data_IF_081726163741
#
_entry.id   IF_081726163741
#
_cell.length_a   1.000
_cell.length_b   1.000
_cell.length_c   1.000
_cell.angle_alpha   90.00
_cell.angle_beta   90.00
_cell.angle_gamma   90.00
#
_symmetry.space_group_name_H-M   'P 1'
#
loop_
_entity.id
_entity.type
_entity.pdbx_description
1 polymer ?
#
# COMPACT_ATOMS: atom_id res chain seq x y z
N UNK A 1 -18.13 -28.16 3.88
CA UNK A 1 -16.89 -27.81 3.04
C UNK A 1 -16.88 -26.58 3.07
N UNK A 2 -15.57 -25.72 3.34
CA UNK A 2 -15.11 -24.80 3.64
C UNK A 2 -14.17 -23.97 2.41
N UNK A 3 -15.72 -22.81 1.47
CA UNK A 3 -14.73 -22.43 0.25
C UNK A 3 -13.67 -22.13 0.81
N UNK A 4 -12.60 -21.87 0.45
CA UNK A 4 -11.68 -20.94 0.70
C UNK A 4 -11.47 -19.95 0.34
N UNK A 5 -11.42 -18.52 0.60
CA UNK A 5 -11.36 -17.39 -0.52
C UNK A 5 -10.58 -17.61 -1.11
N UNK A 6 -10.92 -16.66 -2.66
CA UNK A 6 -10.37 -17.19 -3.99
C UNK A 6 -10.08 -15.30 -3.93
N UNK A 7 -9.09 -15.02 -4.07
CA UNK A 7 -8.48 -13.42 -3.88
C UNK A 7 -8.43 -12.99 -5.48
N UNK A 8 -8.71 -12.60 -6.25
CA UNK A 8 -7.93 -11.77 -7.78
C UNK A 8 -7.13 -11.27 -7.82
N UNK A 9 -6.42 -11.23 -8.89
CA UNK A 9 -4.81 -10.90 -8.59
C UNK A 9 -4.15 -9.51 -8.61
N UNK A 10 -5.81 -8.20 -8.59
CA UNK A 10 -5.64 -7.13 -8.61
C UNK A 10 -6.31 -6.84 -6.97
N UNK A 11 -6.64 -7.91 -6.24
CA UNK A 11 -7.04 -7.79 -4.79
C UNK A 11 -5.84 -7.76 -3.65
N UNK A 12 -5.86 -6.41 -2.60
CA UNK A 12 -5.11 -5.76 -1.85
C UNK A 12 -4.12 -6.84 -1.32
N UNK A 13 -5.30 -8.16 -0.63
CA UNK A 13 -4.57 -9.16 -0.30
C UNK A 13 -3.40 -9.84 -0.79
N UNK A 14 -4.28 -10.47 -2.35
CA UNK A 14 -3.14 -10.73 -3.22
C UNK A 14 -1.67 -10.00 -3.58
N UNK A 15 -1.95 -8.77 -3.52
CA UNK A 15 -0.92 -8.10 -3.97
C UNK A 15 0.19 -7.86 -2.83
N UNK A 16 -0.15 -8.22 -1.37
CA UNK A 16 0.32 -7.75 -0.38
C UNK A 16 1.37 -9.10 -0.37
N UNK A 17 0.67 -10.23 -0.40
CA UNK A 17 1.12 -11.66 -0.33
C UNK A 17 2.33 -12.08 -1.19
N UNK A 18 2.09 -11.36 -2.62
CA UNK A 18 2.70 -11.72 -3.71
C UNK A 18 4.07 -10.88 -3.52
N UNK A 19 3.79 -9.81 -3.78
CA UNK A 19 4.65 -8.54 -3.05
C UNK A 19 5.70 -9.14 -1.95
N UNK A 20 5.57 -9.12 -0.72
CA UNK A 20 6.18 -9.95 -0.06
C UNK A 20 6.96 -11.00 -0.47
N UNK A 21 6.36 -12.21 -1.16
CA UNK A 21 7.23 -13.52 -1.43
C UNK A 21 7.79 -12.82 -2.19
N UNK A 22 8.00 -11.95 -3.33
CA UNK A 22 8.80 -11.24 -4.13
C UNK A 22 9.98 -10.63 -3.30
N UNK A 23 9.78 -9.83 -2.57
CA UNK A 23 10.62 -9.20 -1.53
C UNK A 23 12.10 -9.98 -1.19
N UNK A 24 10.91 -10.80 -0.42
CA UNK A 24 11.47 -12.44 0.28
C UNK A 24 12.71 -12.88 -0.05
N UNK A 25 12.27 -13.57 -1.62
CA UNK A 25 12.82 -14.03 -2.55
C UNK A 25 14.11 -13.59 -3.46
N UNK A 26 13.85 -12.28 -3.50
CA UNK A 26 14.98 -11.41 -4.42
C UNK A 26 15.84 -10.62 -3.85
N UNK A 27 15.59 -10.43 -2.39
CA UNK A 27 15.60 -9.36 -1.55
C UNK A 27 16.17 -7.22 -1.49
N UNK A 28 14.54 -7.21 -2.62
CA UNK A 28 14.64 -5.89 -2.62
C UNK A 28 13.75 -5.53 -2.31
N UNK A 29 13.26 -4.07 -2.19
CA UNK A 29 12.25 -3.50 -0.87
C UNK A 29 10.62 -4.18 -1.43
N UNK A 30 10.40 -4.00 -0.16
CA UNK A 30 8.47 -4.49 -0.10
C UNK A 30 8.07 -3.64 -1.10
N UNK A 31 8.29 -1.86 -0.78
CA UNK A 31 7.64 -1.01 -1.68
C UNK A 31 8.00 -1.95 -3.24
N UNK A 32 8.95 -2.02 -3.58
CA UNK A 32 9.49 -2.07 -5.03
C UNK A 32 8.67 -3.23 -5.52
N UNK A 33 8.59 -4.34 -4.31
CA UNK A 33 7.87 -5.45 -5.23
C UNK A 33 6.65 -5.68 -5.45
N UNK A 34 6.34 -4.56 -4.65
CA UNK A 34 4.30 -4.24 -4.60
C UNK A 34 4.08 -3.25 -5.30
N UNK A 35 4.82 -2.57 -5.96
CA UNK A 35 5.10 -1.23 -6.87
C UNK A 35 4.97 -2.04 -8.42
N UNK A 36 5.96 -3.36 -8.79
CA UNK A 36 6.35 -3.65 -10.10
C UNK A 36 5.09 -5.15 -10.12
N UNK A 37 4.62 -5.29 -8.83
CA UNK A 37 3.26 -6.63 -8.98
C UNK A 37 2.04 -5.83 -9.14
N UNK A 38 1.91 -4.28 -8.55
CA UNK A 38 0.93 -3.77 -8.86
C UNK A 38 0.49 -3.36 -10.30
N UNK A 39 1.72 -2.94 -10.76
CA UNK A 39 2.06 -2.26 -11.95
C UNK A 39 1.85 -3.78 -13.14
N UNK A 40 1.99 -4.74 -12.86
CA UNK A 40 1.55 -6.11 -13.46
C UNK A 40 0.20 -6.46 -13.81
N UNK A 41 -0.66 -6.46 -12.85
CA UNK A 41 -2.21 -6.20 -12.60
C UNK A 41 -3.00 -5.42 -12.75
N UNK A 42 -2.49 -4.01 -13.24
CA UNK A 42 -2.95 -2.81 -13.91
C UNK A 42 -3.38 -2.03 -12.51
N UNK A 43 -2.68 -2.37 -11.35
CA UNK A 43 -3.27 -1.48 -10.13
C UNK A 43 -2.48 -0.28 -9.80
N UNK A 44 -2.45 1.44 -10.39
CA UNK A 44 -2.06 2.22 -10.18
C UNK A 44 -1.24 2.34 -9.16
N UNK A 45 -0.08 2.65 -8.79
CA UNK A 45 0.93 2.97 -7.78
C UNK A 45 -0.04 3.97 -6.81
N UNK A 46 0.11 4.06 -5.61
CA UNK A 46 -0.87 5.11 -4.35
C UNK A 46 -2.31 5.09 -5.33
N UNK A 47 -3.24 4.38 -5.24
CA UNK A 47 -4.53 4.47 -5.80
C UNK A 47 -5.02 3.58 -4.26
N UNK A 48 -6.16 3.71 -3.82
CA UNK A 48 -6.64 3.16 -2.52
C UNK A 48 -6.48 1.40 -2.30
N UNK A 49 -6.50 1.01 -3.70
CA UNK A 49 -6.14 -0.73 -3.36
C UNK A 49 -4.36 -1.24 -3.52
N UNK A 50 -3.69 -0.04 -4.02
CA UNK A 50 -2.45 -0.49 -3.33
C UNK A 50 -2.17 0.08 -2.50
N UNK A 51 -2.57 0.94 -1.80
CA UNK A 51 -2.27 1.61 -0.11
C UNK A 51 -2.67 0.16 0.59
N UNK A 52 -4.14 -0.03 0.46
CA UNK A 52 -4.11 -1.60 0.97
C UNK A 52 -3.64 -2.31 1.31
N UNK A 53 -2.93 -2.66 -0.07
CA UNK A 53 -1.97 -3.97 0.24
C UNK A 53 -0.55 -3.40 0.46
N UNK A 54 -0.30 -2.30 0.76
CA UNK A 54 1.08 -1.78 1.05
C UNK A 54 0.65 -2.25 2.92
N UNK A 55 -0.44 -1.92 3.61
CA UNK A 55 -0.74 -1.48 4.73
C UNK A 55 -0.87 -2.88 5.58
N UNK A 56 -1.54 -3.95 4.26
CA UNK A 56 -1.44 -5.41 4.61
C UNK A 56 0.10 -5.75 5.31
N UNK A 57 1.09 -5.42 3.70
CA UNK A 57 2.30 -5.61 3.83
C UNK A 57 3.28 -4.92 4.87
N UNK A 58 2.65 -4.20 5.80
CA UNK A 58 3.40 -3.51 6.72
C UNK A 58 4.12 -2.36 6.35
N UNK A 59 4.41 -1.96 5.33
CA UNK A 59 4.65 -0.27 4.42
C UNK A 59 3.26 0.31 4.41
N UNK A 60 2.85 0.67 5.29
CA UNK A 60 1.51 2.22 5.06
C UNK A 60 2.52 3.21 4.09
N UNK A 61 2.38 3.55 3.04
CA UNK A 61 2.21 4.86 2.46
C UNK A 61 1.78 5.77 2.21
N UNK A 62 2.07 7.39 1.89
CA UNK A 62 1.43 8.09 2.14
C UNK A 62 1.93 9.09 0.70
N UNK A 63 1.28 9.37 -0.18
CA UNK A 63 2.06 9.96 -1.56
C UNK A 63 2.05 11.49 -1.17
N UNK A 64 0.98 11.78 -0.33
CA UNK A 64 1.10 13.68 -0.29
C UNK A 64 2.23 14.06 0.66
N UNK A 65 2.35 13.48 1.41
CA UNK A 65 3.71 13.18 2.73
C UNK A 65 4.98 12.67 2.37
N UNK A 66 4.68 12.08 1.37
CA UNK A 66 5.87 11.13 1.04
C UNK A 66 6.75 10.55 1.71
N UNK A 67 5.96 9.78 2.93
CA UNK A 67 6.43 8.93 3.73
C UNK A 67 5.35 8.01 4.24
N UNK A 68 5.85 6.88 5.21
CA UNK A 68 5.43 5.71 5.41
C UNK A 68 4.60 6.42 6.80
N UNK A 69 3.26 5.90 6.91
CA UNK A 69 2.27 6.55 8.01
C UNK A 69 1.51 5.88 7.79
N UNK A 70 0.62 5.91 9.16
CA UNK A 70 -0.26 4.67 9.21
C UNK A 70 -1.98 5.51 8.73
N UNK A 71 -2.70 4.36 8.48
CA UNK A 71 -3.93 5.11 8.02
C UNK A 71 -4.56 6.44 8.41
N UNK A 72 -4.71 6.65 9.62
CA UNK A 72 -5.59 7.49 10.20
C UNK A 72 -4.55 8.72 9.97
N UNK A 73 -3.22 9.21 9.90
CA UNK A 73 -2.64 9.92 9.43
C UNK A 73 -2.47 10.32 7.85
N UNK A 74 -2.46 9.23 7.40
CA UNK A 74 -2.56 9.57 5.63
C UNK A 74 -3.90 10.04 5.00
N UNK A 75 -5.14 9.29 6.17
CA UNK A 75 -6.39 9.90 5.79
C UNK A 75 -6.24 11.74 6.10
N UNK A 76 -6.10 12.35 7.38
CA UNK A 76 -5.72 13.29 7.43
C UNK A 76 -5.11 13.83 6.40
N UNK A 77 -3.79 13.55 5.93
CA UNK A 77 -3.58 14.56 5.06
C UNK A 77 -3.75 14.33 3.76
N UNK A 78 -5.03 13.40 3.19
CA UNK A 78 -4.89 13.52 1.87
C UNK A 78 -6.56 14.39 1.74
N UNK A 79 -7.07 14.72 3.11
CA UNK A 79 -8.06 15.60 3.79
C UNK A 79 -7.60 17.05 3.35
N UNK A 80 -6.16 17.46 3.41
CA UNK A 80 -5.60 18.53 3.64
C UNK A 80 -4.68 19.26 2.59
N UNK A 81 -4.74 20.61 2.48
CA UNK A 81 -4.02 21.14 0.93
C UNK A 81 -2.46 21.04 1.64
N UNK A 82 -1.73 20.77 0.79
CA UNK A 82 -0.29 21.05 0.69
C UNK A 82 0.54 21.42 1.97
N UNK A 83 -0.11 22.66 2.04
CA UNK A 83 0.61 24.05 2.69
C UNK A 83 0.13 23.44 4.24
N UNK A 84 -0.54 22.42 4.57
CA UNK A 84 -1.72 21.55 6.44
C UNK A 84 -0.72 20.66 6.32
N UNK A 85 -0.28 19.80 5.33
CA UNK A 85 0.17 18.35 5.90
C UNK A 85 0.89 18.29 6.98
N UNK A 86 1.54 19.16 7.76
CA UNK A 86 2.03 19.02 8.95
C UNK A 86 1.06 19.12 9.94
N UNK A 87 -0.23 19.54 9.64
CA UNK A 87 -1.38 19.51 11.02
C UNK A 87 -1.72 17.49 10.75
N UNK A 88 -1.09 16.84 10.19
CA UNK A 88 -1.92 15.51 9.94
C UNK A 88 -1.20 14.69 11.25
N UNK A 89 -0.02 15.09 11.52
CA UNK A 89 0.70 14.38 12.49
C UNK A 89 0.71 15.35 13.98
N UNK A 90 -0.31 16.38 14.23
CA UNK A 90 -0.65 16.81 15.28
C UNK A 90 -1.89 16.55 15.94
N UNK A 91 -1.69 15.75 17.39
CA UNK A 91 -2.51 15.05 17.74
C UNK A 91 -2.61 15.75 18.72
#
# INVERSE_FOLDING_TARGET
MNKHAVYPAHHPVALALTGLACALRSGCEVIDALAERAASVGVPFGCETFDDAAALAGVPYSRPLDLYVDRETKRRADALPYDRLHLAFMH
#
